data_IF_333045642001
#
_entry.id   IF_333045642001
#
_cell.length_a   1.000
_cell.length_b   1.000
_cell.length_c   1.000
_cell.angle_alpha   90.00
_cell.angle_beta   90.00
_cell.angle_gamma   90.00
#
_symmetry.space_group_name_H-M   'P 1'
#
loop_
_entity.id
_entity.type
_entity.pdbx_description
1 polymer ?
#
# COMPACT_ATOMS: atom_id res chain seq x y z
N UNK A 1 -41.88 11.24 10.51
CA UNK A 1 -41.16 11.17 9.23
C UNK A 1 -39.96 10.26 8.95
N UNK A 2 -39.17 9.22 9.83
CA UNK A 2 -38.40 8.67 9.78
C UNK A 2 -38.72 7.15 9.52
N UNK A 3 -39.47 6.68 8.83
CA UNK A 3 -39.66 5.05 8.59
C UNK A 3 -39.32 5.23 6.66
N UNK A 4 -39.76 6.08 6.06
CA UNK A 4 -39.35 5.99 4.18
C UNK A 4 -37.60 6.14 3.82
N UNK A 5 -36.92 6.30 5.23
CA UNK A 5 -35.35 6.42 4.51
C UNK A 5 -34.82 5.19 5.27
N UNK A 6 -35.21 4.85 5.64
CA UNK A 6 -34.47 2.94 6.15
C UNK A 6 -35.07 2.23 5.20
N UNK A 7 -36.01 2.40 4.48
CA UNK A 7 -36.61 1.42 3.19
C UNK A 7 -35.77 1.24 1.90
N UNK A 8 -35.24 2.87 1.19
CA UNK A 8 -34.74 2.88 0.50
C UNK A 8 -33.30 2.60 0.04
N UNK A 9 -32.88 2.53 1.59
CA UNK A 9 -31.41 2.32 1.85
C UNK A 9 -31.24 0.89 2.02
N UNK A 10 -31.90 -0.09 2.57
CA UNK A 10 -31.91 -1.16 2.68
C UNK A 10 -31.88 -2.06 0.97
N UNK A 11 -32.89 -1.65 -0.01
CA UNK A 11 -33.02 -1.57 -1.37
C UNK A 11 -31.79 -1.57 -1.93
N UNK A 12 -31.22 0.30 -1.81
CA UNK A 12 -30.03 0.00 -2.36
C UNK A 12 -28.56 -0.96 -1.85
N UNK A 13 -28.92 -1.40 -0.67
CA UNK A 13 -27.46 -2.11 -0.71
C UNK A 13 -28.07 -3.50 -0.60
N UNK A 14 -29.71 -3.74 -1.22
CA UNK A 14 -29.03 -5.32 -1.73
C UNK A 14 -29.13 -5.64 -3.56
N UNK A 15 -29.66 -4.25 -3.95
CA UNK A 15 -29.17 -4.01 -5.70
C UNK A 15 -27.37 -4.01 -5.31
N UNK A 16 -26.61 -3.39 -4.69
CA UNK A 16 -25.56 -3.50 -4.65
C UNK A 16 -24.76 -4.84 -4.37
N UNK A 17 -24.98 -5.22 -3.27
CA UNK A 17 -25.01 -6.89 -3.18
C UNK A 17 -24.89 -7.67 -4.33
N UNK A 18 -25.84 -7.75 -4.52
CA UNK A 18 -26.41 -8.62 -5.83
C UNK A 18 -25.79 -8.42 -7.32
N UNK A 19 -25.24 -6.79 -7.76
CA UNK A 19 -24.28 -6.60 -8.49
C UNK A 19 -23.53 -6.75 -8.56
N UNK A 20 -22.81 -6.79 -7.23
CA UNK A 20 -21.26 -6.93 -7.01
C UNK A 20 -20.61 -8.17 -6.26
N UNK A 21 -21.85 -9.16 -5.90
CA UNK A 21 -21.40 -10.31 -5.46
C UNK A 21 -20.87 -9.98 -3.94
N UNK A 22 -20.99 -8.91 -3.19
CA UNK A 22 -20.69 -8.62 -1.79
C UNK A 22 -21.59 -8.90 -1.19
N UNK A 23 -21.80 -9.42 -0.28
CA UNK A 23 -22.70 -9.84 1.02
C UNK A 23 -23.16 -8.94 1.56
N UNK A 24 -24.74 -8.78 1.70
CA UNK A 24 -25.64 -7.64 1.91
C UNK A 24 -25.40 -7.14 3.28
N UNK A 25 -24.64 -7.92 4.21
CA UNK A 25 -24.71 -6.90 6.02
C UNK A 25 -23.58 -6.54 5.16
N UNK A 26 -22.14 -6.48 4.73
CA UNK A 26 -20.95 -6.01 4.31
C UNK A 26 -21.61 -4.20 3.47
N UNK A 27 -22.22 -4.55 2.67
CA UNK A 27 -22.91 -3.21 1.60
C UNK A 27 -23.35 -2.31 2.84
N UNK A 28 -24.41 -2.92 3.87
CA UNK A 28 -24.79 -2.16 5.16
C UNK A 28 -24.11 -1.41 5.56
N UNK A 29 -23.22 -2.12 6.29
CA UNK A 29 -21.84 -1.75 7.00
C UNK A 29 -21.49 -0.64 6.69
N UNK A 30 -21.36 -0.93 5.03
CA UNK A 30 -20.56 0.22 4.79
C UNK A 30 -21.02 1.70 4.09
N UNK A 31 -22.75 1.49 4.03
CA UNK A 31 -23.52 2.47 4.09
C UNK A 31 -23.40 3.58 5.19
N UNK A 32 -23.55 2.43 6.78
CA UNK A 32 -23.03 3.56 7.93
C UNK A 32 -22.28 3.84 7.96
N UNK A 33 -20.96 3.27 7.20
CA UNK A 33 -19.92 4.34 7.28
C UNK A 33 -19.75 5.85 6.15
N UNK A 34 -20.97 6.07 6.10
CA UNK A 34 -20.83 7.10 4.63
C UNK A 34 -20.46 7.09 3.39
N UNK A 35 -20.36 5.41 2.86
CA UNK A 35 -19.75 5.36 1.25
C UNK A 35 -20.98 5.74 1.30
N UNK A 36 -21.51 6.38 -0.17
CA UNK A 36 -22.32 6.50 -1.16
C UNK A 36 -23.42 5.15 -1.53
N UNK A 37 -24.44 4.65 -1.10
CA UNK A 37 -24.94 3.38 -2.24
C UNK A 37 -25.60 4.23 -3.18
N UNK A 38 -25.13 3.90 -4.43
CA UNK A 38 -25.36 4.27 -5.46
C UNK A 38 -26.28 5.26 -5.50
N UNK A 39 -25.80 6.49 -6.06
CA UNK A 39 -26.62 7.61 -6.61
C UNK A 39 -26.81 6.91 -8.43
N UNK A 40 -27.70 7.07 -8.96
CA UNK A 40 -27.98 6.99 -10.49
C UNK A 40 -27.07 7.57 -10.77
N UNK A 41 -26.09 7.34 -11.79
CA UNK A 41 -24.92 8.11 -12.48
C UNK A 41 -26.20 9.00 -13.03
N UNK A 42 -26.40 10.08 -13.37
CA UNK A 42 -27.04 10.83 -14.21
C UNK A 42 -26.79 10.90 -15.64
N UNK A 43 -27.02 10.57 -16.26
CA UNK A 43 -26.96 10.21 -17.50
C UNK A 43 -26.57 11.33 -18.51
N UNK A 44 -25.15 11.68 -18.79
CA UNK A 44 -24.54 13.10 -19.45
C UNK A 44 -24.87 13.04 -20.92
N UNK A 45 -25.58 14.12 -21.33
CA UNK A 45 -25.82 14.49 -22.97
C UNK A 45 -24.27 14.87 -23.44
N UNK A 46 -23.97 14.63 -24.95
CA UNK A 46 -23.02 14.70 -25.37
C UNK A 46 -22.49 16.27 -25.59
N UNK A 47 -21.07 16.34 -25.21
CA UNK A 47 -20.39 17.85 -25.01
C UNK A 47 -20.18 18.64 -23.80
N UNK A 48 -20.20 17.71 -22.40
CA UNK A 48 -20.08 18.12 -21.39
C UNK A 48 -18.45 17.11 -21.02
N UNK A 49 -17.91 18.31 -20.16
CA UNK A 49 -16.53 18.28 -19.38
C UNK A 49 -16.79 16.43 -18.59
N UNK A 50 -15.33 15.74 -18.72
CA UNK A 50 -15.69 14.58 -18.55
C UNK A 50 -16.31 14.15 -16.96
N UNK A 51 -17.45 13.46 -16.99
CA UNK A 51 -18.37 13.30 -15.43
C UNK A 51 -17.35 13.30 -14.57
N UNK A 52 -18.07 13.56 -13.55
CA UNK A 52 -16.89 13.48 -12.33
C UNK A 52 -16.81 11.86 -11.56
N UNK A 53 -17.48 11.14 -12.02
CA UNK A 53 -16.98 9.53 -12.49
C UNK A 53 -15.71 9.15 -13.41
N UNK A 54 -15.94 9.67 -14.29
CA UNK A 54 -14.79 9.16 -15.42
C UNK A 54 -13.21 10.14 -14.96
N UNK A 55 -13.56 11.00 -14.28
CA UNK A 55 -11.76 11.79 -13.98
C UNK A 55 -11.50 11.04 -12.43
N UNK A 56 -12.56 10.69 -11.97
CA UNK A 56 -12.10 9.67 -10.73
C UNK A 56 -11.59 8.31 -11.10
N UNK A 57 -11.98 7.81 -12.08
CA UNK A 57 -11.58 6.19 -13.04
C UNK A 57 -10.20 6.31 -13.35
N UNK A 58 -9.84 7.21 -14.30
CA UNK A 58 -8.49 7.88 -14.73
C UNK A 58 -7.79 8.40 -13.54
N UNK A 59 -8.08 8.53 -12.61
CA UNK A 59 -6.72 8.96 -11.58
C UNK A 59 -6.87 7.62 -10.59
N UNK A 60 -8.17 6.88 -10.10
CA UNK A 60 -7.79 5.33 -10.15
C UNK A 60 -6.48 4.62 -10.88
N UNK A 61 -7.03 4.67 -12.11
CA UNK A 61 -6.38 4.05 -13.29
C UNK A 61 -4.91 3.78 -13.47
N UNK A 62 -4.49 5.13 -12.64
CA UNK A 62 -3.10 5.76 -13.27
C UNK A 62 -2.33 5.91 -11.53
N UNK A 63 -3.00 5.72 -10.58
CA UNK A 63 -2.78 5.66 -9.59
C UNK A 63 -2.38 4.32 -8.83
N UNK A 64 -3.15 2.95 -9.21
CA UNK A 64 -3.24 1.59 -9.39
C UNK A 64 -2.33 0.36 -10.00
N UNK A 65 -2.47 1.21 -11.21
CA UNK A 65 -2.18 0.70 -12.32
C UNK A 65 -3.52 -0.55 -13.28
N UNK A 66 -4.86 -0.16 -12.78
CA UNK A 66 -5.89 -1.27 -13.12
C UNK A 66 -6.00 -0.16 -14.68
N UNK A 67 -6.67 -1.50 -15.12
CA UNK A 67 -7.24 -0.91 -16.48
C UNK A 67 -9.03 0.21 -15.97
N UNK A 68 -8.93 1.47 -16.73
CA UNK A 68 -9.42 2.59 -16.57
C UNK A 68 -10.97 1.61 -16.96
N UNK A 69 -11.43 1.08 -17.57
CA UNK A 69 -12.74 0.32 -17.70
C UNK A 69 -12.96 -0.22 -16.35
N UNK A 70 -12.52 -0.92 -15.70
CA UNK A 70 -12.35 -1.10 -14.66
C UNK A 70 -12.89 -0.34 -13.39
N UNK A 71 -11.72 0.91 -13.00
CA UNK A 71 -12.30 2.05 -12.28
C UNK A 71 -13.55 2.53 -12.56
N UNK A 72 -13.76 2.76 -13.85
CA UNK A 72 -14.88 3.30 -14.50
C UNK A 72 -16.17 2.54 -13.75
N UNK A 73 -15.78 1.32 -13.84
CA UNK A 73 -16.91 0.40 -13.23
C UNK A 73 -16.81 0.56 -12.39
N UNK A 74 -16.48 0.64 -10.94
CA UNK A 74 -16.06 1.11 -9.86
C UNK A 74 -16.57 2.03 -9.62
N UNK A 75 -16.63 3.39 -10.38
CA UNK A 75 -16.63 4.67 -10.07
C UNK A 75 -18.50 4.63 -10.19
N UNK A 76 -19.32 3.97 -11.18
CA UNK A 76 -20.67 3.99 -11.36
C UNK A 76 -21.12 2.98 -10.09
N UNK A 77 -20.82 2.11 -9.39
CA UNK A 77 -20.77 1.29 -8.17
C UNK A 77 -20.65 2.43 -7.63
N UNK A 78 -20.34 3.42 -7.41
CA UNK A 78 -19.97 4.04 -6.24
C UNK A 78 -18.46 3.88 -5.00
N UNK A 79 -18.02 3.46 -5.64
CA UNK A 79 -16.74 3.26 -4.79
C UNK A 79 -15.80 4.00 -4.77
N UNK A 80 -15.80 4.75 -5.90
CA UNK A 80 -14.80 5.80 -6.25
C UNK A 80 -15.38 6.81 -6.43
N UNK A 81 -14.55 8.20 -6.28
CA UNK A 81 -15.40 9.45 -5.80
C UNK A 81 -14.19 10.23 -6.29
N UNK A 82 -14.73 11.60 -6.71
CA UNK A 82 -13.76 12.82 -6.88
C UNK A 82 -12.77 12.99 -5.96
N UNK A 83 -13.66 12.81 -4.38
CA UNK A 83 -12.50 12.94 -3.54
C UNK A 83 -12.01 12.16 -2.85
N UNK A 84 -12.13 10.55 -3.09
CA UNK A 84 -11.63 9.36 -2.85
C UNK A 84 -11.73 8.08 -4.12
N UNK A 85 -10.48 9.27 -5.08
CA UNK A 85 -10.33 7.91 -6.46
C UNK A 85 -9.09 6.87 -5.87
N UNK A 86 -9.04 6.91 -5.14
CA UNK A 86 -8.67 5.63 -4.18
C UNK A 86 -8.92 5.25 -2.78
N UNK A 87 -9.67 4.07 -3.03
CA UNK A 87 -10.19 3.83 -1.50
C UNK A 87 -9.21 3.62 -0.72
N UNK A 88 -9.72 4.36 0.48
CA UNK A 88 -8.73 4.04 1.85
C UNK A 88 -9.12 3.07 2.30
N UNK A 89 -8.02 2.10 3.55
CA UNK A 89 -8.23 1.11 4.30
C UNK A 89 -9.67 1.47 5.07
N UNK A 90 -10.23 0.74 5.30
CA UNK A 90 -11.79 0.17 6.12
C UNK A 90 -11.47 0.67 7.40
N UNK A 91 -10.51 0.01 8.27
CA UNK A 91 -10.69 0.36 9.81
C UNK A 91 -9.15 0.78 10.16
N UNK A 92 -8.57 1.02 11.55
CA UNK A 92 -7.84 1.37 11.77
C UNK A 92 -6.61 -0.62 11.60
N UNK A 93 -7.31 -1.18 11.88
CA UNK A 93 -6.49 -2.39 11.67
C UNK A 93 -6.21 -2.40 10.30
N UNK A 94 -6.70 -2.31 9.41
CA UNK A 94 -6.38 -2.56 8.57
C UNK A 94 -5.48 -1.77 8.03
N UNK A 95 -5.87 -0.08 8.20
CA UNK A 95 -4.95 1.16 7.65
C UNK A 95 -3.53 0.84 8.13
N UNK A 96 -3.14 0.06 9.60
CA UNK A 96 -1.77 -0.12 10.07
C UNK A 96 -1.68 -1.05 9.79
N UNK A 97 -1.81 -2.18 9.48
CA UNK A 97 -0.96 -3.70 8.56
C UNK A 97 -0.31 -2.87 7.42
N UNK A 98 -1.25 -1.96 6.54
CA UNK A 98 -1.13 -1.52 4.81
C UNK A 98 0.16 -0.64 5.01
N UNK A 99 0.12 0.38 6.48
CA UNK A 99 1.41 1.34 6.80
C UNK A 99 2.33 0.16 6.78
N UNK A 100 2.25 -0.84 7.82
CA UNK A 100 3.76 -1.69 8.32
C UNK A 100 4.24 -2.66 6.86
N UNK A 101 3.34 -3.05 5.87
CA UNK A 101 3.45 -3.25 5.16
C UNK A 101 4.44 -2.18 4.01
N UNK A 102 3.54 -1.24 3.82
CA UNK A 102 4.36 -0.18 3.44
C UNK A 102 6.17 0.22 3.77
N UNK A 103 6.05 0.45 5.28
CA UNK A 103 7.26 0.20 6.03
C UNK A 103 8.58 -0.52 5.98
N UNK A 104 8.01 -1.79 5.53
CA UNK A 104 8.71 -3.22 5.85
C UNK A 104 9.20 -2.93 4.28
N UNK A 105 8.25 -2.97 3.42
CA UNK A 105 8.99 -3.29 2.13
C UNK A 105 9.60 -2.10 1.53
N UNK A 106 9.31 -1.03 2.48
CA UNK A 106 10.49 0.24 1.64
C UNK A 106 11.67 0.16 2.19
N UNK A 107 11.72 -0.55 3.17
CA UNK A 107 13.12 -1.39 3.75
C UNK A 107 13.80 -2.28 3.29
N UNK A 108 13.07 -3.33 3.25
CA UNK A 108 13.68 -4.43 2.81
C UNK A 108 13.98 -4.74 1.26
N UNK A 109 13.01 -4.05 1.04
CA UNK A 109 13.66 -4.23 -1.14
C UNK A 109 14.34 -2.91 -1.27
N UNK A 110 15.31 -2.08 -0.56
CA UNK A 110 15.76 -0.86 -0.63
C UNK A 110 16.74 -1.07 -2.09
N UNK A 111 17.45 -2.08 -2.09
CA UNK A 111 17.97 -2.38 -3.00
C UNK A 111 18.26 -3.50 -4.30
N UNK A 112 17.07 -4.29 -4.10
CA UNK A 112 15.97 -5.14 -4.40
C UNK A 112 15.39 -4.44 -5.68
N UNK A 113 15.04 -3.71 -5.58
CA UNK A 113 13.99 -2.84 -6.88
C UNK A 113 14.14 -3.66 -8.05
N UNK A 114 13.07 -4.21 -8.77
CA UNK A 114 13.33 -5.10 -10.02
C UNK A 114 12.23 -3.70 -11.17
N UNK A 115 12.67 -3.59 -12.62
CA UNK A 115 11.94 -2.85 -13.46
C UNK A 115 11.19 -1.54 -12.73
N UNK A 116 11.69 -1.03 -11.93
CA UNK A 116 11.33 0.69 -10.71
C UNK A 116 10.02 0.38 -10.39
N UNK A 117 10.05 -1.18 -9.94
CA UNK A 117 9.23 -1.65 -8.84
C UNK A 117 8.96 -1.34 -7.77
N UNK A 118 9.31 0.02 -6.98
CA UNK A 118 9.49 -0.02 -5.64
C UNK A 118 9.64 -0.52 -4.27
N UNK A 119 8.10 -0.83 -4.22
CA UNK A 119 7.54 -1.87 -3.17
C UNK A 119 7.62 -3.39 -4.02
N UNK A 120 7.57 -3.44 -4.78
CA UNK A 120 7.74 -5.26 -5.77
C UNK A 120 6.28 -5.60 -6.41
N UNK A 121 5.52 -3.87 -5.97
CA UNK A 121 3.60 -4.15 -6.48
C UNK A 121 3.65 -3.31 -7.97
N UNK A 122 3.22 -4.19 -9.02
CA UNK A 122 3.39 -3.29 -10.21
C UNK A 122 1.79 -2.66 -10.23
N UNK A 123 0.29 -3.26 -9.79
CA UNK A 123 -0.65 -2.75 -9.62
C UNK A 123 -1.32 -3.57 -8.28
N UNK A 124 -2.44 -2.61 -7.75
CA UNK A 124 -2.93 -2.98 -6.60
C UNK A 124 -5.02 -2.74 -6.66
N UNK A 125 -4.73 -3.59 -6.32
CA UNK A 125 -6.51 -3.99 -6.44
C UNK A 125 -7.21 -2.99 -5.15
N UNK A 126 -8.00 -1.86 -5.32
CA UNK A 126 -8.65 -1.57 -4.18
C UNK A 126 -9.38 -2.33 -3.72
N UNK A 127 -9.24 -2.44 -2.17
CA UNK A 127 -10.61 -3.10 -1.39
C UNK A 127 -10.98 -2.58 -0.16
N UNK A 128 -11.78 -2.13 0.59
CA UNK A 128 -11.92 -1.76 2.03
C UNK A 128 -11.06 -2.59 2.97
N UNK A 129 -11.36 -3.91 2.91
CA UNK A 129 -10.76 -5.36 3.47
C UNK A 129 -10.27 -5.94 2.43
N UNK A 130 -8.84 -5.91 2.97
CA UNK A 130 -7.78 -6.89 1.80
C UNK A 130 -7.89 -7.11 0.10
N UNK A 131 -6.85 -5.42 0.51
CA UNK A 131 -6.56 -5.02 -0.85
C UNK A 131 -5.14 -5.82 -1.60
N UNK A 132 -5.27 -6.31 -2.85
CA UNK A 132 -5.03 -7.35 -3.43
C UNK A 132 -3.49 -6.57 -4.07
N UNK A 133 -2.18 -6.56 -3.48
CA UNK A 133 -1.28 -6.08 -4.26
C UNK A 133 -0.75 -7.52 -5.13
N UNK A 134 -0.66 -6.58 -6.61
CA UNK A 134 -0.10 -7.28 -7.86
C UNK A 134 1.18 -7.32 -7.90
N UNK A 135 2.35 -8.53 -7.78
CA UNK A 135 3.46 -8.31 -7.20
C UNK A 135 4.56 -8.28 -8.59
N UNK A 136 5.15 -7.82 -9.07
CA UNK A 136 6.26 -7.84 -9.62
C UNK A 136 7.04 -9.73 -9.93
N UNK A 137 6.66 -9.89 -10.57
CA UNK A 137 7.06 -11.36 -10.93
C UNK A 137 8.18 -12.45 -10.12
N UNK A 138 9.15 -11.80 -10.72
CA UNK A 138 10.82 -12.50 -10.09
C UNK A 138 11.11 -11.78 -8.57
N UNK A 139 10.12 -10.80 -8.36
CA UNK A 139 10.49 -10.02 -6.94
C UNK A 139 9.14 -10.35 -6.18
N UNK A 140 8.31 -11.40 -6.59
CA UNK A 140 6.95 -12.37 -5.93
C UNK A 140 7.35 -12.67 -4.45
N UNK A 141 8.72 -13.41 -4.24
CA UNK A 141 9.05 -13.86 -3.24
C UNK A 141 9.70 -13.51 -2.26
N UNK A 142 10.62 -12.46 -2.82
CA UNK A 142 11.35 -11.19 -1.78
C UNK A 142 10.15 -10.80 -1.52
N UNK A 143 8.96 -10.23 -2.00
CA UNK A 143 7.94 -9.43 -1.27
C UNK A 143 7.76 -10.02 -0.15
N UNK A 144 7.36 -11.42 -0.72
CA UNK A 144 6.51 -12.59 0.31
C UNK A 144 7.22 -12.64 1.84
N UNK A 145 8.26 -13.33 1.37
CA UNK A 145 9.77 -13.24 2.25
C UNK A 145 9.40 -12.03 3.39
N UNK A 146 9.98 -10.82 2.94
CA UNK A 146 10.02 -9.93 3.85
C UNK A 146 8.70 -9.23 4.05
N UNK A 147 7.69 -9.60 4.14
CA UNK A 147 6.49 -9.26 4.79
C UNK A 147 6.02 -10.18 6.17
N UNK A 148 6.81 -11.21 6.01
CA UNK A 148 6.37 -12.80 6.96
C UNK A 148 6.80 -12.83 8.01
N UNK A 149 6.81 -12.52 9.11
CA UNK A 149 7.85 -12.69 10.57
C UNK A 149 8.53 -13.51 10.37
N UNK A 150 10.15 -13.58 10.78
CA UNK A 150 10.70 -14.24 10.86
C UNK A 150 11.73 -13.96 11.79
N UNK A 151 12.66 -14.56 12.79
CA UNK A 151 13.54 -13.95 13.74
C UNK A 151 15.14 -14.64 13.13
N UNK A 152 15.96 -13.38 12.81
CA UNK A 152 17.05 -13.42 12.01
C UNK A 152 17.85 -12.97 12.84
N UNK A 153 19.24 -13.67 12.93
CA UNK A 153 19.94 -13.50 14.03
C UNK A 153 20.86 -12.56 13.66
N UNK A 154 21.39 -12.57 12.22
CA UNK A 154 21.48 -11.56 11.20
C UNK A 154 21.68 -10.38 11.84
N UNK A 155 20.16 -9.92 12.09
CA UNK A 155 19.58 -8.43 11.94
C UNK A 155 20.06 -8.55 13.47
N UNK A 156 19.93 -9.42 14.21
CA UNK A 156 19.57 -9.22 15.88
C UNK A 156 18.54 -9.11 16.08
N UNK A 157 17.06 -10.10 15.55
CA UNK A 157 16.12 -10.12 15.72
C UNK A 157 14.78 -10.18 14.80
N UNK A 158 14.13 -9.46 15.24
CA UNK A 158 12.54 -9.76 13.80
C UNK A 158 12.23 -8.98 12.97
N UNK A 159 12.37 -9.80 11.74
CA UNK A 159 12.03 -8.68 10.36
C UNK A 159 10.51 -10.01 9.68
N UNK A 160 10.35 -8.76 9.21
CA UNK A 160 8.85 -8.79 8.50
C UNK A 160 8.03 -8.03 9.46
N UNK A 161 6.09 -8.51 9.20
CA UNK A 161 5.54 -7.64 9.76
C UNK A 161 5.03 -8.80 11.31
N UNK A 162 5.02 -8.48 12.58
CA UNK A 162 4.40 -9.13 13.42
C UNK A 162 3.13 -9.78 13.55
N UNK A 163 3.04 -10.71 13.76
CA UNK A 163 1.73 -11.66 13.96
C UNK A 163 1.04 -11.62 12.04
N UNK A 164 1.72 -11.38 11.21
CA UNK A 164 1.52 -11.69 9.86
C UNK A 164 1.48 -13.21 9.88
N UNK A 165 0.65 -13.91 9.54
CA UNK A 165 -0.17 -15.20 9.08
C UNK A 165 -0.19 -15.81 7.80
N UNK A 166 -0.10 -16.75 7.49
CA UNK A 166 -1.16 -17.37 6.12
C UNK A 166 -2.25 -17.65 6.22
N UNK A 167 -3.37 -16.77 5.73
CA UNK A 167 -4.56 -17.46 5.93
C UNK A 167 -5.32 -18.23 4.83
N UNK A 168 -4.29 -18.14 3.55
CA UNK A 168 -4.87 -18.82 2.32
C UNK A 168 -3.36 -19.13 1.41
N UNK A 169 -3.16 -20.43 1.00
CA UNK A 169 -2.60 -20.64 0.02
C UNK A 169 -3.10 -20.88 -0.92
N UNK A 170 -2.62 -20.20 -2.23
CA UNK A 170 -3.38 -20.61 -3.31
C UNK A 170 -2.46 -20.84 -5.13
N UNK A 171 -2.84 -20.60 -5.88
CA UNK A 171 -1.67 -21.51 -7.09
C UNK A 171 -0.91 -20.06 -7.79
N UNK A 172 -1.31 -18.84 -7.65
CA UNK A 172 -1.02 -17.49 -7.80
C UNK A 172 -0.94 -16.26 -6.94
N UNK A 173 -1.45 -16.66 -5.41
CA UNK A 173 -2.23 -16.03 -4.92
C UNK A 173 -1.57 -16.62 -3.76
N UNK A 174 -1.04 -15.67 -2.34
CA UNK A 174 -1.31 -15.50 -0.78
C UNK A 174 -2.26 -14.88 -0.31
N UNK A 175 -3.19 -15.25 0.66
CA UNK A 175 -3.94 -14.24 1.39
C UNK A 175 -2.98 -14.21 2.76
N UNK A 176 -2.75 -12.94 3.25
CA UNK A 176 -1.70 -12.93 4.61
C UNK A 176 -3.11 -12.15 5.44
N UNK A 177 -2.65 -12.47 6.58
CA UNK A 177 -3.89 -12.38 7.98
C UNK A 177 -3.08 -11.74 9.08
N UNK A 178 -3.60 -10.62 9.57
CA UNK A 178 -3.08 -10.33 11.12
C UNK A 178 -3.54 -10.93 12.39
N UNK A 179 -2.95 -11.80 13.25
CA UNK A 179 -3.25 -12.06 14.35
C UNK A 179 -3.05 -11.48 15.64
N UNK A 180 -4.02 -11.44 16.59
CA UNK A 180 -3.77 -10.40 17.86
C UNK A 180 -4.23 -9.70 17.85
N UNK A 181 -5.52 -9.42 16.79
CA UNK A 181 -6.30 -8.06 16.73
C UNK A 181 -7.57 -8.84 17.43
N UNK A 182 -8.30 -7.55 17.93
CA UNK A 182 -9.56 -7.41 18.86
C UNK A 182 -10.69 -7.72 18.83
N UNK A 183 -10.53 -7.30 16.83
CA UNK A 183 -12.06 -6.72 16.59
C UNK A 183 -12.32 -7.05 15.37
N UNK A 184 -11.62 -7.13 14.39
CA UNK A 184 -11.86 -8.12 13.04
C UNK A 184 -10.07 -8.09 12.54
N UNK A 185 -10.15 -9.15 11.04
CA UNK A 185 -9.05 -9.70 10.91
C UNK A 185 -8.74 -8.64 9.72
N UNK A 186 -7.77 -7.83 10.13
CA UNK A 186 -6.73 -7.30 9.01
C UNK A 186 -5.97 -7.97 7.91
N UNK A 187 -5.81 -7.85 6.60
CA UNK A 187 -5.86 -9.10 5.69
C UNK A 187 -4.76 -8.26 3.78
N UNK A 188 -4.18 -9.19 3.13
CA UNK A 188 -3.67 -8.52 2.41
C UNK A 188 -3.66 -9.61 1.32
N UNK A 189 -4.04 -9.47 0.19
CA UNK A 189 -3.88 -10.47 -0.73
C UNK A 189 -2.86 -9.84 -1.80
N UNK A 190 -1.77 -11.13 -1.91
CA UNK A 190 -0.57 -11.05 -2.76
C UNK A 190 -1.00 -11.58 -3.97
N UNK A 191 -0.65 -11.06 -4.81
CA UNK A 191 -0.97 -12.38 -6.48
C UNK A 191 0.41 -11.92 -7.31
N UNK A 192 0.98 -12.74 -7.91
CA UNK A 192 2.15 -12.56 -9.16
C UNK A 192 0.96 -12.86 -10.47
N UNK A 193 1.60 -12.15 -11.60
CA UNK A 193 1.08 -11.96 -12.91
C UNK A 193 1.58 -13.45 -13.42
N UNK A 194 2.68 -13.63 -12.76
CA UNK A 194 3.46 -15.15 -13.42
C UNK A 194 2.11 -16.40 -13.55
N UNK A 195 1.59 -17.07 -13.90
CA UNK A 195 0.34 -18.04 -14.40
C UNK A 195 0.93 -19.21 -13.35
N UNK A 196 2.34 -19.46 -13.40
CA UNK A 196 3.27 -20.66 -12.45
C UNK A 196 3.71 -19.92 -11.18
N UNK A 197 3.48 -18.78 -10.68
CA UNK A 197 4.50 -18.47 -9.51
C UNK A 197 3.94 -19.62 -8.48
N UNK A 198 4.78 -20.28 -7.87
CA UNK A 198 4.63 -21.10 -6.80
C UNK A 198 5.53 -20.50 -5.71
N UNK A 199 4.84 -20.05 -4.44
CA UNK A 199 5.04 -19.20 -3.51
C UNK A 199 6.07 -19.84 -2.59
N UNK A 200 7.51 -19.42 -2.72
CA UNK A 200 8.60 -19.83 -1.73
C UNK A 200 8.31 -19.49 -0.29
N UNK A 201 8.12 -20.30 0.75
CA UNK A 201 7.77 -20.04 2.13
C UNK A 201 9.62 -19.61 2.41
N UNK A 202 9.79 -18.49 3.64
CA UNK A 202 10.92 -18.83 4.63
C UNK A 202 10.59 -19.87 5.14
N UNK A 203 11.40 -20.81 5.24
CA UNK A 203 11.74 -22.29 5.96
C UNK A 203 12.98 -21.54 7.38
N UNK A 204 12.92 -22.20 7.97
CA UNK A 204 14.08 -22.43 8.86
C UNK A 204 15.44 -22.66 8.60
N UNK A 205 15.89 -22.23 8.42
CA UNK A 205 17.56 -22.81 8.21
C UNK A 205 18.67 -22.15 8.89
N UNK A 206 19.97 -22.95 8.54
CA UNK A 206 21.22 -22.22 9.04
C UNK A 206 22.00 -21.90 7.80
N UNK A 207 22.35 -20.41 8.00
CA UNK A 207 22.82 -20.63 6.45
C UNK A 207 24.90 -21.01 6.97
N UNK A 208 25.70 -21.26 5.61
CA UNK A 208 26.93 -21.70 6.01
C UNK A 208 27.66 -20.74 6.85
N UNK A 209 27.94 -19.73 7.02
CA UNK A 209 28.01 -18.83 8.36
C UNK A 209 27.79 -18.97 9.82
N UNK A 210 26.58 -19.73 9.47
CA UNK A 210 25.89 -20.07 11.07
C UNK A 210 24.37 -19.35 11.85
N UNK A 211 24.16 -18.52 10.79
CA UNK A 211 23.21 -17.58 11.04
C UNK A 211 21.55 -18.62 11.26
N UNK A 212 21.17 -18.11 11.85
CA UNK A 212 20.05 -18.96 11.91
C UNK A 212 18.58 -18.24 11.78
N UNK A 213 17.59 -18.48 10.88
CA UNK A 213 16.63 -17.80 10.19
C UNK A 213 15.36 -18.73 11.25
N UNK A 214 14.57 -18.04 11.83
CA UNK A 214 13.76 -19.11 12.01
C UNK A 214 12.58 -18.26 12.33
N UNK A 215 11.21 -19.08 11.46
CA UNK A 215 9.97 -18.87 10.79
C UNK A 215 9.10 -18.50 12.49
N UNK A 216 8.15 -17.70 12.42
CA UNK A 216 7.27 -17.08 12.93
C UNK A 216 5.92 -16.75 12.36
N UNK A 217 5.66 -16.95 11.33
CA UNK A 217 4.46 -16.71 10.40
C UNK A 217 3.67 -18.29 10.56
N UNK A 218 4.61 -19.19 11.12
CA UNK A 218 3.78 -20.79 10.68
C UNK A 218 3.53 -20.81 12.50
N UNK A 219 3.47 -20.10 13.57
CA UNK A 219 2.55 -20.73 14.44
C UNK A 219 1.37 -21.12 14.65
N UNK A 220 0.96 -21.22 15.53
CA UNK A 220 -0.76 -21.66 16.40
C UNK A 220 -1.36 -20.01 16.00
N UNK A 221 -1.97 -19.64 15.39
CA UNK A 221 -2.45 -18.41 15.34
C UNK A 221 -2.26 -17.36 16.05
N UNK A 222 -1.25 -17.70 17.50
CA UNK A 222 -0.93 -16.91 18.99
C UNK A 222 0.18 -15.95 18.11
N UNK A 223 0.51 -14.18 18.61
CA UNK A 223 1.53 -13.55 18.73
C UNK A 223 2.49 -14.29 19.64
N UNK A 224 3.34 -14.44 18.93
CA UNK A 224 4.94 -14.89 20.08
C UNK A 224 5.16 -13.80 20.55
N UNK A 225 6.05 -13.68 22.36
CA UNK A 225 6.70 -12.43 23.04
C UNK A 225 7.33 -11.82 21.79
N UNK A 226 8.05 -11.83 21.29
CA UNK A 226 9.08 -11.09 20.36
C UNK A 226 8.25 -10.66 19.47
N UNK A 227 7.08 -11.22 19.09
CA UNK A 227 6.35 -10.56 17.85
C UNK A 227 5.42 -9.29 18.56
N UNK A 228 4.94 -9.81 19.95
CA UNK A 228 3.94 -8.80 21.05
C UNK A 228 5.44 -7.15 21.45
N UNK A 229 6.49 -7.84 21.71
CA UNK A 229 7.16 -6.48 21.67
C UNK A 229 7.25 -5.86 20.37
N UNK A 230 8.01 -6.29 19.49
CA UNK A 230 7.81 -5.12 18.14
C UNK A 230 6.55 -4.62 17.73
N UNK A 231 5.56 -5.68 18.26
CA UNK A 231 4.49 -4.60 17.96
C UNK A 231 4.06 -4.04 18.56
N UNK A 232 4.52 -3.63 20.05
CA UNK A 232 4.35 -2.69 20.76
C UNK A 232 4.91 -1.64 20.69
N UNK A 233 6.54 -1.73 19.63
CA UNK A 233 7.26 -0.95 18.96
C UNK A 233 6.48 0.14 18.04
N UNK A 234 5.81 -1.09 17.48
CA UNK A 234 5.18 -0.11 16.23
C UNK A 234 4.41 0.69 16.74
N UNK A 235 3.79 0.45 17.66
CA UNK A 235 2.54 0.78 18.18
C UNK A 235 2.60 2.48 19.40
N UNK A 236 3.63 2.07 19.83
CA UNK A 236 4.14 3.17 21.20
C UNK A 236 5.28 3.58 20.94
N UNK A 237 6.04 3.57 19.45
CA UNK A 237 7.24 4.03 19.24
C UNK A 237 7.83 5.18 20.26
N UNK A 238 9.19 5.39 21.14
CA UNK A 238 9.71 6.42 21.96
C UNK A 238 9.58 7.58 21.02
N UNK A 239 9.05 8.39 21.32
CA UNK A 239 9.01 9.63 20.90
C UNK A 239 7.72 10.11 20.14
N UNK A 240 7.02 9.05 19.72
CA UNK A 240 5.76 9.31 19.07
C UNK A 240 4.22 9.95 20.23
N UNK A 241 3.33 10.53 19.53
CA UNK A 241 2.39 11.22 20.40
C UNK A 241 1.14 10.30 19.49
N UNK A 242 0.42 9.64 20.26
CA UNK A 242 -0.83 8.63 19.70
C UNK A 242 -1.19 9.20 18.60
N UNK A 243 -1.16 10.36 18.13
CA UNK A 243 -1.90 11.16 16.92
C UNK A 243 -0.91 10.72 15.66
N UNK A 244 0.60 10.81 16.26
CA UNK A 244 1.57 10.65 15.44
C UNK A 244 1.61 9.22 14.96
N UNK A 245 0.74 8.12 15.28
CA UNK A 245 0.43 6.56 14.56
C UNK A 245 -0.51 6.52 14.05
N UNK A 246 -1.41 7.27 14.25
CA UNK A 246 -3.01 6.93 13.13
C UNK A 246 -2.44 8.44 12.26
N UNK A 247 -1.71 9.12 11.74
CA UNK A 247 -1.49 10.05 10.78
C UNK A 247 -0.64 9.05 10.20
N UNK A 248 0.77 8.28 10.49
CA UNK A 248 1.63 7.40 9.96
C UNK A 248 0.82 6.34 9.50
N UNK A 249 0.06 5.71 10.25
CA UNK A 249 -0.70 4.41 9.20
C UNK A 249 -1.69 5.10 7.71
N UNK A 250 -2.43 6.59 8.21
CA UNK A 250 -2.90 6.91 7.15
C UNK A 250 -2.18 7.09 5.88
N UNK A 251 -1.27 8.26 6.17
CA UNK A 251 -0.05 8.15 5.23
C UNK A 251 0.61 7.10 4.29
N UNK A 252 0.83 6.18 4.67
CA UNK A 252 1.66 4.62 4.83
C UNK A 252 0.93 3.79 4.20
N UNK A 253 -0.26 4.03 4.68
CA UNK A 253 -1.52 2.83 4.32
C UNK A 253 -1.58 3.27 2.41
N UNK A 254 -1.72 4.66 2.42
CA UNK A 254 -2.66 5.86 1.45
C UNK A 254 -0.89 5.12 0.07
N UNK A 255 -0.11 5.51 0.67
CA UNK A 255 1.09 5.60 -0.33
C UNK A 255 1.31 3.79 -0.65
N UNK A 256 1.01 2.95 -0.20
CA UNK A 256 0.88 1.46 -0.42
C UNK A 256 0.00 1.68 -1.85
N UNK A 257 -1.73 2.26 -1.21
CA UNK A 257 -2.40 1.78 -2.39
C UNK A 257 -2.30 2.56 -3.46
N UNK A 258 -1.63 3.59 -3.50
CA UNK A 258 -0.92 4.33 -4.99
C UNK A 258 0.38 3.67 -5.27
N UNK A 259 1.02 2.34 -4.94
CA UNK A 259 2.29 2.17 -5.55
C UNK A 259 2.71 2.26 -6.82
N UNK A 260 1.77 2.69 -8.12
CA UNK A 260 1.76 2.98 -9.25
C UNK A 260 2.07 4.31 -9.40
N UNK A 261 1.83 5.29 -8.78
CA UNK A 261 2.61 6.41 -8.25
C UNK A 261 3.99 6.62 -7.99
N UNK A 262 3.95 5.47 -6.84
CA UNK A 262 5.35 5.57 -6.32
C UNK A 262 6.43 5.05 -7.27
N UNK A 263 6.25 4.19 -8.17
CA UNK A 263 6.95 3.28 -9.53
C UNK A 263 7.33 4.70 -9.90
N UNK A 264 6.55 5.50 -10.65
CA UNK A 264 7.77 6.69 -11.33
C UNK A 264 8.60 7.22 -10.79
N UNK A 265 8.83 7.17 -9.60
CA UNK A 265 10.00 7.53 -8.92
C UNK A 265 11.21 7.00 -9.48
N UNK A 266 11.48 5.43 -9.81
CA UNK A 266 12.43 4.83 -10.38
C UNK A 266 12.11 4.29 -11.73
N UNK A 267 11.45 5.17 -12.79
CA UNK A 267 11.06 5.03 -13.95
C UNK A 267 12.04 5.10 -14.85
N UNK A 268 13.08 5.78 -14.74
CA UNK A 268 13.93 6.18 -15.86
C UNK A 268 15.31 4.83 -15.47
N UNK A 269 16.00 4.55 -14.55
CA UNK A 269 16.76 3.44 -14.09
C UNK A 269 16.55 2.16 -13.11
N UNK A 270 15.08 2.08 -12.95
CA UNK A 270 14.73 0.78 -12.15
C UNK A 270 14.60 0.99 -10.92
N UNK A 271 15.53 1.76 -10.50
CA UNK A 271 15.51 2.06 -8.82
C UNK A 271 15.36 3.43 -8.08
N UNK A 272 15.10 3.74 -7.25
CA UNK A 272 15.10 4.60 -6.35
C UNK A 272 15.45 4.10 -4.66
N UNK A 273 16.36 4.79 -4.16
CA UNK A 273 16.81 5.18 -2.80
C UNK A 273 15.47 5.12 -2.13
N UNK A 274 15.34 3.43 -1.09
CA UNK A 274 14.14 3.47 -0.48
C UNK A 274 14.78 3.46 1.31
N UNK A 275 14.15 4.11 2.33
CA UNK A 275 14.52 3.23 3.34
C UNK A 275 13.68 3.85 4.29
N UNK A 276 13.66 3.59 5.65
CA UNK A 276 13.01 4.03 6.61
C UNK A 276 14.22 4.55 7.72
N UNK A 277 13.90 5.25 8.89
CA UNK A 277 14.14 5.89 10.03
C UNK A 277 13.52 4.34 11.38
N UNK A 278 13.28 3.67 11.43
CA UNK A 278 12.80 2.77 12.51
C UNK A 278 11.34 2.51 11.50
N UNK A 279 10.34 2.74 12.63
CA UNK A 279 8.99 2.41 12.24
C UNK A 279 8.21 3.50 12.09
N UNK A 280 9.07 4.62 12.32
CA UNK A 280 8.06 6.25 11.64
C UNK A 280 7.56 6.42 10.60
N UNK A 281 8.71 6.25 9.86
CA UNK A 281 8.53 7.45 7.72
C UNK A 281 8.69 5.90 6.97
N UNK A 282 8.93 6.86 5.89
CA UNK A 282 8.73 6.13 4.22
C UNK A 282 9.68 7.12 3.72
N UNK A 283 11.17 7.06 2.69
CA UNK A 283 11.98 7.73 2.44
C UNK A 283 12.38 7.43 0.98
N UNK A 284 11.95 8.15 0.02
CA UNK A 284 12.17 7.54 -1.38
C UNK A 284 12.60 8.92 -2.09
N UNK A 285 14.05 7.93 -2.47
CA UNK A 285 15.15 9.08 -2.92
C UNK A 285 15.34 8.91 -4.38
N UNK A 286 15.09 9.89 -5.57
CA UNK A 286 15.55 9.43 -6.70
C UNK A 286 16.76 10.82 -7.43
N UNK A 287 17.30 10.53 -8.33
CA UNK A 287 17.87 11.01 -9.20
C UNK A 287 17.00 11.81 -10.39
N UNK A 288 16.20 10.36 -11.03
CA UNK A 288 15.55 10.92 -12.44
C UNK A 288 14.15 9.92 -12.80
N UNK A 289 13.19 10.50 -13.97
CA UNK A 289 12.02 10.30 -13.76
C UNK A 289 11.12 11.05 -13.39
N UNK A 290 10.32 10.83 -12.86
CA UNK A 290 9.45 12.11 -12.44
C UNK A 290 9.54 13.11 -11.68
N UNK A 291 9.34 14.51 -12.14
CA UNK A 291 9.61 15.74 -11.56
C UNK A 291 9.00 15.58 -10.25
N UNK A 292 9.25 16.40 -8.94
CA UNK A 292 8.81 16.31 -7.64
C UNK A 292 7.56 16.80 -7.66
N UNK A 293 7.07 18.10 -8.67
CA UNK A 293 6.28 19.03 -8.72
C UNK A 293 5.09 18.35 -9.71
N UNK A 294 5.21 17.61 -10.36
CA UNK A 294 4.18 16.67 -11.33
C UNK A 294 4.01 15.37 -10.27
N UNK A 295 4.74 15.43 -9.31
CA UNK A 295 4.86 13.77 -8.76
C UNK A 295 3.62 14.38 -7.28
N UNK A 296 3.79 15.58 -6.74
CA UNK A 296 2.67 15.93 -5.78
C UNK A 296 1.50 16.05 -6.48
N UNK A 297 1.31 16.96 -7.52
CA UNK A 297 -0.16 17.12 -8.10
C UNK A 297 -0.74 15.77 -8.44
N UNK A 298 -0.31 14.33 -8.66
CA UNK A 298 -0.63 13.18 -9.15
C UNK A 298 -0.87 12.92 -7.76
N UNK A 299 -0.12 12.84 -6.58
CA UNK A 299 -0.51 12.38 -5.14
C UNK A 299 -1.93 13.10 -4.79
N UNK A 300 -1.89 14.37 -4.83
CA UNK A 300 -3.07 15.46 -4.53
C UNK A 300 -4.28 14.95 -5.09
N UNK A 301 -4.42 14.76 -6.66
CA UNK A 301 -5.18 14.40 -7.37
C UNK A 301 -5.75 13.19 -6.72
N UNK A 302 -4.53 12.28 -6.71
CA UNK A 302 -5.25 10.52 -5.92
C UNK A 302 -5.97 10.88 -5.03
N UNK A 303 -5.97 11.89 -4.26
CA UNK A 303 -6.63 12.23 -2.54
C UNK A 303 -5.81 11.70 -1.85
N UNK A 304 -4.52 11.14 -2.01
CA UNK A 304 -3.49 11.10 -1.07
C UNK A 304 -2.97 11.90 0.17
N UNK A 305 -3.13 13.61 -0.48
CA UNK A 305 -2.74 14.51 0.40
C UNK A 305 -4.10 15.19 1.15
N UNK A 306 -5.28 14.70 1.14
CA UNK A 306 -6.81 15.10 1.65
C UNK A 306 -6.54 14.47 3.04
N UNK A 307 -7.21 15.61 4.26
CA UNK A 307 -7.31 15.29 5.65
C UNK A 307 -8.45 13.89 5.81
N UNK A 308 -7.79 13.45 6.05
CA UNK A 308 -8.39 12.17 6.27
C UNK A 308 -10.01 12.45 7.36
N UNK A 309 -10.94 12.02 7.08
CA UNK A 309 -12.45 12.26 7.89
C UNK A 309 -12.37 12.26 9.04
N UNK A 310 -11.38 11.48 9.64
CA UNK A 310 -11.02 11.10 11.23
C UNK A 310 -9.97 12.40 11.95
N UNK A 311 -9.45 13.05 11.11
CA UNK A 311 -8.08 13.85 11.48
C UNK A 311 -8.90 15.35 11.48
N UNK A 312 -8.95 16.47 12.73
CA UNK A 312 -9.34 17.70 12.98
C UNK A 312 -7.95 18.85 12.77
N UNK A 313 -6.84 17.64 12.49
CA UNK A 313 -5.73 19.28 12.78
C UNK A 313 -5.53 18.57 11.35
N UNK A 314 -5.77 20.10 9.96
CA UNK A 314 -5.29 19.81 8.84
C UNK A 314 -3.23 20.32 8.69
N UNK A 315 -2.80 20.59 10.05
CA UNK A 315 -1.54 20.93 9.50
C UNK A 315 -0.59 19.47 9.49
N UNK A 316 -0.84 18.52 9.47
CA UNK A 316 -0.16 17.04 9.30
C UNK A 316 -0.18 16.90 7.37
N UNK A 317 -1.16 17.07 7.19
CA UNK A 317 -1.36 17.09 5.18
C UNK A 317 -1.12 18.09 4.34
N UNK A 318 -0.78 18.59 5.11
CA UNK A 318 -0.12 20.27 4.19
C UNK A 318 1.34 19.44 4.20
N UNK A 319 1.35 19.28 2.67
CA UNK A 319 2.59 19.25 1.66
C UNK A 319 3.96 20.26 2.17
N UNK A 320 5.25 20.14 2.74
CA UNK A 320 6.06 20.82 2.83
C UNK A 320 7.10 21.12 1.85
N UNK A 321 7.37 21.88 1.15
CA UNK A 321 8.20 21.56 0.46
C UNK A 321 9.83 22.26 0.81
N UNK A 322 10.64 21.37 1.20
CA UNK A 322 12.27 21.91 1.55
C UNK A 322 13.34 22.04 0.64
N UNK A 323 13.73 22.70 0.34
CA UNK A 323 15.35 22.67 -0.62
C UNK A 323 16.12 22.21 1.10
N UNK A 324 16.61 21.07 0.97
CA UNK A 324 17.93 20.57 1.85
C UNK A 324 19.42 20.16 0.71
N UNK A 325 20.07 20.90 0.86
CA UNK A 325 21.12 20.88 0.30
C UNK A 325 20.57 20.99 -1.63
N UNK A 326 21.27 19.53 -2.21
CA UNK A 326 20.92 19.18 -3.54
C UNK A 326 19.95 18.49 -3.82
N UNK A 327 18.91 18.50 -2.58
CA UNK A 327 17.13 18.06 -2.70
C UNK A 327 16.49 18.53 -2.86
N UNK A 328 15.54 18.56 -3.85
CA UNK A 328 13.82 18.92 -3.35
C UNK A 328 13.51 17.88 -2.90
N UNK A 329 12.80 18.64 -1.84
CA UNK A 329 12.28 17.53 -0.60
C UNK A 329 10.56 17.77 -0.58
N UNK A 330 9.36 16.86 -0.24
CA UNK A 330 8.21 17.02 -0.27
C UNK A 330 7.88 16.17 0.87
N UNK A 331 7.59 16.65 2.10
CA UNK A 331 7.27 16.28 3.17
C UNK A 331 5.57 15.88 3.27
N UNK A 332 5.13 14.98 3.53
CA UNK A 332 3.78 14.68 3.55
C UNK A 332 3.73 14.17 5.27
N UNK A 333 2.74 14.54 6.06
CA UNK A 333 2.42 13.90 7.69
C UNK A 333 3.37 14.35 8.40
N UNK A 334 4.16 15.60 7.95
CA UNK A 334 5.18 16.15 9.06
C UNK A 334 6.47 15.43 8.99
N UNK A 335 6.69 14.65 7.90
CA UNK A 335 8.16 13.73 7.71
C UNK A 335 7.48 12.22 7.99
N UNK A 336 6.62 11.82 7.62
CA UNK A 336 5.81 10.74 7.75
C UNK A 336 5.70 9.31 6.71
N UNK A 337 6.49 10.28 5.54
CA UNK A 337 6.61 10.13 3.92
C UNK A 337 7.64 11.12 3.20
N UNK A 338 9.06 11.00 3.20
CA UNK A 338 9.69 11.93 2.36
C UNK A 338 10.19 11.87 0.83
N UNK A 339 9.49 12.49 0.09
CA UNK A 339 10.07 12.56 -1.19
C UNK A 339 11.28 13.18 -1.79
N UNK A 340 12.08 12.67 -2.26
CA UNK A 340 13.16 13.70 -2.16
C UNK A 340 14.09 13.07 -4.06
N UNK A 341 14.04 14.59 -4.57
CA UNK A 341 14.78 14.32 -5.94
C UNK A 341 16.27 15.10 -6.02
N UNK A 342 17.11 14.36 -6.36
CA UNK A 342 18.35 15.08 -6.38
C UNK A 342 17.94 16.03 -7.68
N UNK A 343 18.56 17.26 -7.55
CA UNK A 343 18.57 18.69 -8.54
C UNK A 343 19.34 18.56 -9.22
N UNK A 344 20.96 18.04 -9.30
CA UNK A 344 22.17 18.77 -9.92
C UNK A 344 22.59 17.70 -10.75
N UNK A 345 22.90 15.75 -10.73
CA UNK A 345 23.42 14.99 -11.87
C UNK A 345 22.59 13.43 -11.39
N UNK A 346 22.09 13.21 -11.82
CA UNK A 346 22.01 11.63 -12.03
C UNK A 346 23.49 10.78 -11.71
N UNK A 347 23.40 10.09 -10.72
CA UNK A 347 24.33 9.49 -10.47
C UNK A 347 24.63 8.13 -10.89
N UNK A 348 23.73 7.20 -11.92
CA UNK A 348 23.79 5.95 -11.95
C UNK A 348 23.53 6.44 -13.60
N UNK A 349 24.82 5.68 -14.49
CA UNK A 349 25.06 5.66 -16.11
C UNK A 349 23.87 4.86 -16.47
N UNK A 350 23.55 4.71 -17.80
CA UNK A 350 22.61 3.63 -18.30
C UNK A 350 23.25 2.24 -18.35
N UNK A 351 24.62 2.11 -17.96
CA UNK A 351 25.20 0.65 -18.42
C UNK A 351 25.25 0.29 -16.61
N UNK A 352 25.21 1.00 -15.62
CA UNK A 352 25.58 0.96 -14.35
C UNK A 352 23.90 0.30 -13.56
N UNK A 353 23.06 1.26 -14.53
CA UNK A 353 21.44 0.88 -14.20
C UNK A 353 21.66 -0.98 -15.13
N UNK A 354 21.67 -0.73 -16.32
CA UNK A 354 21.18 -2.32 -16.88
C UNK A 354 21.99 -3.70 -15.77
N UNK A 355 23.09 -3.31 -14.95
CA UNK A 355 24.15 -4.35 -14.79
C UNK A 355 23.42 -4.37 -13.24
N UNK A 356 22.71 -3.70 -12.60
CA UNK A 356 22.38 -3.94 -11.29
C UNK A 356 21.03 -4.64 -11.59
N UNK A 357 20.16 -4.08 -12.57
CA UNK A 357 19.08 -5.01 -12.64
C UNK A 357 19.53 -6.45 -13.19
N UNK A 358 20.12 -6.40 -14.32
CA UNK A 358 20.37 -7.78 -14.26
C UNK A 358 20.90 -8.85 -13.49
N UNK A 359 21.76 -8.27 -12.62
CA UNK A 359 22.46 -8.70 -11.44
C UNK A 359 21.45 -9.49 -10.23
N UNK A 360 19.82 -8.54 -10.38
CA UNK A 360 18.91 -8.23 -9.36
C UNK A 360 17.70 -9.66 -9.65
N UNK A 361 17.99 -10.08 -11.76
CA UNK A 361 17.17 -11.03 -12.19
C UNK A 361 17.93 -12.13 -11.96
N UNK A 362 19.15 -12.34 -12.00
CA UNK A 362 19.81 -13.23 -11.82
C UNK A 362 19.63 -13.73 -9.86
N UNK A 363 19.98 -13.17 -9.09
CA UNK A 363 19.87 -13.09 -7.56
C UNK A 363 17.91 -13.64 -7.27
N UNK A 364 16.93 -12.85 -8.04
CA UNK A 364 15.72 -13.45 -7.99
C UNK A 364 15.25 -14.94 -8.34
N UNK A 365 16.06 -14.74 -9.17
CA UNK A 365 15.84 -16.54 -9.96
C UNK A 365 16.24 -17.59 -9.59
N UNK A 366 17.17 -17.42 -8.25
CA UNK A 366 17.68 -18.45 -7.35
C UNK A 366 16.38 -18.65 -6.38
#
# INVERSE_FOLDING_TARGET
>A
MSKRTGSNSRRAAKAHASATGTGYQKVLDWQRQGFPLIIPAVEDAPGVAPSRSVRAAEVCATATGWKRERCEEWAAQGFLTTDRPVPDGYDAEQRSLEAHAANVLGNELSDGQLDGKVLGITRLRPAPNCPTLVLQPQMANAVLAALLPRHESAFGGLKGIPGLRIARLGRNSVILERVGTRTRRARLELRSQHTGWQPRLPTDRRTEEGEEIRQLWNSDGSLLPVEEESLDLWNNWPGSRTQIRVDRDWVLSRMLRRSCLLNKVASAHGWANTYTHGYDDLVLEWCCGIDLVELRELLAQSGLLRLPPALTAETLFTPEFTALDDLDTLLIGSGLASLRRRRRRCLITREVAHQVQETLRREFAK
#
